data_IF_436960851760
#
_entry.id   IF_436960851760
#
_cell.length_a   1.000
_cell.length_b   1.000
_cell.length_c   1.000
_cell.angle_alpha   90.00
_cell.angle_beta   90.00
_cell.angle_gamma   90.00
#
_symmetry.space_group_name_H-M   'P 1'
#
loop_
_entity.id
_entity.type
_entity.pdbx_description
1 polymer ?
#
# COMPACT_ATOMS: atom_id res chain seq x y z
N UNK A 1 33.90 21.47 -20.55
CA UNK A 1 34.44 20.76 -19.57
C UNK A 1 33.41 19.93 -19.08
N UNK A 2 33.65 18.87 -18.49
CA UNK A 2 32.48 17.85 -17.85
C UNK A 2 32.26 18.41 -16.51
N UNK A 3 30.70 18.22 -16.08
CA UNK A 3 30.62 19.27 -15.05
C UNK A 3 30.50 17.36 -13.74
N UNK A 4 31.42 17.50 -12.87
CA UNK A 4 31.24 16.50 -11.93
C UNK A 4 30.91 16.94 -10.60
N UNK A 5 29.95 16.22 -9.75
CA UNK A 5 29.38 16.11 -8.86
C UNK A 5 30.52 16.23 -7.75
N UNK A 6 30.22 17.42 -6.55
CA UNK A 6 31.66 16.82 -5.46
C UNK A 6 31.36 15.34 -5.22
N UNK A 7 32.39 15.23 -4.32
CA UNK A 7 32.01 13.77 -3.32
C UNK A 7 30.78 13.76 -2.87
N UNK A 8 31.13 14.55 -1.50
CA UNK A 8 29.86 15.02 -0.77
C UNK A 8 28.49 15.10 -1.24
N UNK A 9 28.17 15.71 -2.48
CA UNK A 9 26.76 15.60 -3.52
C UNK A 9 25.99 14.19 -3.25
N UNK A 10 28.09 12.86 -4.05
CA UNK A 10 27.38 11.89 -4.95
C UNK A 10 26.70 11.39 -3.41
N UNK A 11 27.66 11.10 -2.13
CA UNK A 11 27.62 10.93 -1.31
C UNK A 11 26.32 10.66 -0.12
N UNK A 12 25.72 11.92 -0.54
CA UNK A 12 24.46 12.22 0.20
C UNK A 12 23.21 11.82 -0.70
N UNK A 13 23.60 11.80 -1.96
CA UNK A 13 23.10 11.08 -2.87
C UNK A 13 22.46 9.78 -2.84
N UNK A 14 23.42 8.50 -2.31
CA UNK A 14 23.67 7.49 -2.04
C UNK A 14 23.01 7.24 -0.88
N UNK A 15 22.87 8.20 0.21
CA UNK A 15 21.97 7.99 1.66
C UNK A 15 20.31 8.12 1.15
N UNK A 16 20.75 9.19 -0.10
CA UNK A 16 18.88 9.25 0.21
C UNK A 16 18.27 8.39 -0.57
N UNK A 17 18.99 7.76 -1.33
CA UNK A 17 18.76 6.43 -2.40
C UNK A 17 18.22 5.26 -1.56
N UNK A 18 18.94 4.76 -0.35
CA UNK A 18 19.34 3.68 0.55
C UNK A 18 17.83 4.29 1.31
N UNK A 19 17.73 5.59 1.82
CA UNK A 19 16.44 5.93 2.36
C UNK A 19 15.04 5.26 1.77
N UNK A 20 15.01 5.83 0.39
CA UNK A 20 13.98 5.61 -0.27
C UNK A 20 13.90 3.87 -0.54
N UNK A 21 15.02 3.34 -0.91
CA UNK A 21 14.41 1.90 -0.87
C UNK A 21 13.99 0.99 0.79
N UNK A 22 14.39 2.16 1.51
CA UNK A 22 13.86 1.36 2.59
C UNK A 22 12.63 1.48 2.82
N UNK A 23 12.20 2.74 2.76
CA UNK A 23 10.52 3.36 2.48
C UNK A 23 10.15 2.75 1.70
N UNK A 24 10.12 2.69 0.56
CA UNK A 24 9.11 1.69 -0.76
C UNK A 24 9.51 0.09 0.23
N UNK A 25 10.42 -0.28 0.20
CA UNK A 25 9.97 -1.92 0.88
C UNK A 25 9.03 -2.00 2.11
N UNK A 26 9.01 -0.79 3.18
CA UNK A 26 8.22 -1.16 4.09
C UNK A 26 6.70 -0.90 3.40
N UNK A 27 7.14 0.56 2.59
CA UNK A 27 5.25 0.57 1.65
C UNK A 27 4.70 -0.88 1.27
N UNK A 28 5.78 -1.24 0.70
CA UNK A 28 5.36 -3.28 -0.04
C UNK A 28 4.84 -3.93 0.98
N UNK A 29 5.64 -3.62 2.42
CA UNK A 29 4.98 -4.89 3.05
C UNK A 29 3.74 -4.33 4.00
N UNK A 30 3.16 -2.78 4.08
CA UNK A 30 1.88 -2.89 4.48
C UNK A 30 0.89 -2.67 3.39
N UNK A 31 1.08 -2.61 2.03
CA UNK A 31 0.63 -2.99 0.98
C UNK A 31 0.28 -4.28 0.70
N UNK A 32 1.09 -5.32 1.03
CA UNK A 32 0.58 -6.39 1.07
C UNK A 32 -0.50 -7.13 2.27
N UNK A 33 -0.05 -6.43 3.82
CA UNK A 33 -0.65 -6.95 4.93
C UNK A 33 -2.10 -6.50 4.12
N UNK A 34 -2.53 -5.08 3.81
CA UNK A 34 -3.83 -4.81 3.63
C UNK A 34 -4.37 -5.71 2.57
N UNK A 35 -3.39 -6.18 1.47
CA UNK A 35 -4.30 -7.39 0.67
C UNK A 35 -4.70 -8.46 1.52
N UNK A 36 -3.61 -8.76 2.15
CA UNK A 36 -4.28 -10.16 3.29
C UNK A 36 -5.12 -9.57 4.09
N UNK A 37 -5.59 -8.84 4.67
CA UNK A 37 -7.02 -8.09 5.11
C UNK A 37 -8.12 -8.28 4.38
N UNK A 38 -7.70 -7.65 3.10
CA UNK A 38 -9.21 -7.25 2.24
C UNK A 38 -9.92 -8.80 2.03
N UNK A 39 -9.01 -9.56 1.89
CA UNK A 39 -9.13 -11.06 1.41
C UNK A 39 -9.62 -11.52 2.64
N UNK A 40 -9.26 -11.50 3.92
CA UNK A 40 -10.09 -11.94 5.32
C UNK A 40 -11.38 -11.72 5.44
N UNK A 41 -11.29 -10.10 5.27
CA UNK A 41 -13.17 -9.48 5.28
C UNK A 41 -13.77 -10.14 4.42
N UNK A 42 -13.45 -10.23 2.57
CA UNK A 42 -14.15 -10.75 2.29
C UNK A 42 -14.21 -12.28 2.81
N UNK A 43 -13.53 -13.31 2.71
CA UNK A 43 -13.75 -14.46 3.42
C UNK A 43 -14.57 -14.73 4.18
N UNK A 44 -14.61 -13.18 5.29
CA UNK A 44 -15.48 -13.52 6.42
C UNK A 44 -17.20 -12.91 6.11
N UNK A 45 -17.16 -12.31 5.19
CA UNK A 45 -18.31 -11.71 4.84
C UNK A 45 -19.17 -12.82 3.58
N UNK A 46 -18.66 -13.65 3.26
CA UNK A 46 -18.94 -14.95 2.10
C UNK A 46 -19.69 -15.63 3.20
N UNK A 47 -18.73 -16.03 4.42
CA UNK A 47 -19.08 -17.22 5.24
C UNK A 47 -20.26 -16.57 6.13
N UNK A 48 -20.78 -15.61 6.54
CA UNK A 48 -21.57 -14.68 7.44
C UNK A 48 -22.99 -14.72 6.43
N UNK A 49 -22.79 -14.31 4.97
CA UNK A 49 -24.09 -13.71 4.10
C UNK A 49 -24.08 -14.56 3.23
N UNK A 50 -23.58 -15.45 2.96
CA UNK A 50 -23.85 -16.59 1.45
C UNK A 50 -22.70 -15.66 0.38
N UNK A 51 -22.04 -16.53 -0.63
CA UNK A 51 -21.58 -16.05 -1.48
C UNK A 51 -22.24 -15.62 -2.40
N UNK A 52 -21.85 -14.52 -3.24
CA UNK A 52 -23.16 -13.84 -3.99
C UNK A 52 -24.13 -12.87 -3.74
N UNK A 53 -24.04 -12.83 -2.48
CA UNK A 53 -25.42 -12.19 -1.25
C UNK A 53 -24.96 -10.63 -1.93
N UNK A 54 -25.73 -9.27 -2.40
CA UNK A 54 -25.65 -8.33 -2.25
C UNK A 54 -24.61 -7.71 -1.13
N UNK A 55 -25.10 -8.16 -0.19
CA UNK A 55 -24.00 -7.56 1.33
C UNK A 55 -22.55 -7.70 1.16
N UNK A 56 -22.56 -8.88 0.95
CA UNK A 56 -20.84 -8.86 0.62
C UNK A 56 -20.25 -8.07 -0.02
N UNK A 57 -20.86 -7.73 -1.05
CA UNK A 57 -20.34 -6.66 -2.40
C UNK A 57 -20.61 -5.57 -1.66
N UNK A 58 -21.40 -5.04 -0.54
CA UNK A 58 -21.92 -3.35 -0.04
C UNK A 58 -20.63 -3.60 0.98
N UNK A 59 -20.34 -4.97 1.95
CA UNK A 59 -19.21 -4.94 2.98
C UNK A 59 -18.33 -4.33 2.81
N UNK A 60 -17.50 -5.09 1.08
CA UNK A 60 -16.35 -4.88 0.08
C UNK A 60 -16.26 -3.68 -0.24
N UNK A 61 -17.14 -3.11 -0.06
CA UNK A 61 -17.26 -1.46 -0.65
C UNK A 61 -17.26 -0.60 0.05
N UNK A 62 -17.72 -0.53 1.63
CA UNK A 62 -17.72 -0.32 3.12
C UNK A 62 -16.26 -0.48 3.59
N UNK A 63 -15.88 -1.72 3.34
CA UNK A 63 -14.09 -2.14 3.72
C UNK A 63 -13.00 -1.47 3.03
N UNK A 64 -13.44 -1.06 1.32
CA UNK A 64 -12.41 -0.41 0.79
C UNK A 64 -12.56 1.10 1.00
N UNK A 65 -13.63 1.31 1.49
CA UNK A 65 -13.76 2.98 1.85
C UNK A 65 -13.05 3.49 3.71
N UNK A 66 -13.23 2.77 3.72
CA UNK A 66 -12.14 3.00 5.30
C UNK A 66 -11.21 3.85 5.37
N UNK A 67 -10.17 3.52 4.03
CA UNK A 67 -8.63 4.26 3.67
C UNK A 67 -8.45 4.87 2.58
N UNK A 68 -9.10 4.61 1.64
CA UNK A 68 -9.42 5.32 0.49
C UNK A 68 -10.29 6.99 0.89
N UNK A 69 -8.75 7.86 0.85
CA UNK A 69 -9.56 9.35 0.73
C UNK A 69 -9.93 9.59 -0.27
N UNK A 70 -11.77 9.94 0.00
CA UNK A 70 -12.81 10.32 -1.33
C UNK A 70 -11.53 11.45 -1.81
N UNK A 71 -11.29 12.03 -2.95
CA UNK A 71 -10.94 12.70 -3.44
C UNK A 71 -11.79 13.76 -3.61
N UNK A 72 -11.76 14.33 -2.75
CA UNK A 72 -12.54 15.68 -2.90
C UNK A 72 -12.90 16.59 -4.03
#
# INVERSE_FOLDING_TARGET
MPVTLSQESYDAMLEDIKTLRERIGEAEKKAKAWDNYCKSVEEDLKKEFGKGSKKVDVGMELNNNIFMEREE
#
